data_IF_257106795903
#
_entry.id   IF_257106795903
#
_cell.length_a   1.000
_cell.length_b   1.000
_cell.length_c   1.000
_cell.angle_alpha   90.00
_cell.angle_beta   90.00
_cell.angle_gamma   90.00
#
_symmetry.space_group_name_H-M   'P 1'
#
loop_
_entity.id
_entity.type
_entity.pdbx_description
1 polymer ?
#
# COMPACT_ATOMS: atom_id res chain seq x y z
N UNK A 1 3.05 -21.05 5.30
CA UNK A 1 3.88 -20.51 4.13
C UNK A 1 3.05 -20.61 3.33
N UNK A 2 3.53 -20.18 2.02
CA UNK A 2 2.68 -20.70 1.20
C UNK A 2 2.35 -21.76 0.11
N UNK A 3 3.07 -22.68 0.00
CA UNK A 3 3.63 -23.83 -0.47
C UNK A 3 2.93 -24.92 -0.93
N UNK A 4 1.95 -24.80 0.13
CA UNK A 4 0.21 -25.44 -0.09
C UNK A 4 -0.89 -24.61 -0.78
N UNK A 5 -0.63 -23.84 -1.70
CA UNK A 5 -1.36 -23.50 -2.75
C UNK A 5 -0.47 -23.72 -4.00
N UNK A 6 0.28 -24.18 -4.03
CA UNK A 6 1.31 -23.82 -5.46
C UNK A 6 1.18 -25.19 -6.27
N UNK A 7 1.11 -25.10 -7.24
CA UNK A 7 1.09 -26.50 -7.94
C UNK A 7 2.54 -27.04 -7.83
N UNK A 8 2.48 -28.42 -8.38
CA UNK A 8 3.81 -29.10 -8.30
C UNK A 8 5.02 -28.38 -9.42
N UNK A 9 4.68 -27.66 -10.00
CA UNK A 9 5.72 -27.07 -10.47
C UNK A 9 5.77 -25.53 -10.49
N UNK A 10 5.30 -25.09 -9.57
CA UNK A 10 5.75 -23.82 -8.72
C UNK A 10 6.07 -24.12 -7.76
N UNK A 11 6.17 -25.00 -6.52
CA UNK A 11 6.94 -26.06 -6.07
C UNK A 11 8.56 -26.20 -6.19
N UNK A 12 8.70 -27.03 -7.69
CA UNK A 12 9.61 -26.54 -8.14
C UNK A 12 10.52 -25.45 -8.62
N UNK A 13 9.86 -24.15 -8.66
CA UNK A 13 10.77 -22.89 -8.68
C UNK A 13 10.39 -22.43 -7.79
N UNK A 14 9.79 -22.85 -7.22
CA UNK A 14 9.99 -21.85 -5.15
C UNK A 14 9.72 -22.94 -4.19
N UNK A 15 11.04 -23.10 -4.33
CA UNK A 15 11.35 -23.99 -3.15
C UNK A 15 10.83 -23.74 -1.60
N UNK A 16 10.88 -22.70 -1.28
CA UNK A 16 10.70 -22.55 -0.05
C UNK A 16 9.02 -21.57 0.15
N UNK A 17 9.06 -21.07 -0.67
CA UNK A 17 7.74 -20.37 -1.07
C UNK A 17 7.96 -18.89 0.37
N UNK A 18 8.62 -18.77 1.02
CA UNK A 18 8.64 -17.84 2.51
C UNK A 18 8.00 -16.35 1.58
N UNK A 19 7.64 -16.27 2.27
CA UNK A 19 7.01 -14.27 1.72
C UNK A 19 6.87 -13.34 3.34
N UNK A 20 7.50 -11.93 2.99
CA UNK A 20 7.56 -11.54 4.14
C UNK A 20 6.93 -10.39 4.01
N UNK A 21 5.98 -10.04 4.98
CA UNK A 21 5.32 -9.04 4.78
C UNK A 21 6.13 -7.75 5.10
N UNK A 22 5.62 -7.21 3.93
CA UNK A 22 6.36 -5.95 3.68
C UNK A 22 5.21 -4.51 4.05
N UNK A 23 3.92 -4.62 3.40
CA UNK A 23 2.98 -3.01 3.47
C UNK A 23 1.89 -3.72 4.04
N UNK A 24 0.98 -3.25 4.55
CA UNK A 24 -0.40 -3.09 4.85
C UNK A 24 -1.12 -1.94 4.36
N UNK A 25 -2.11 -1.59 3.99
CA UNK A 25 -3.14 -0.66 3.53
C UNK A 25 -4.16 -1.26 4.14
N UNK A 26 -4.41 0.13 5.05
CA UNK A 26 -6.22 0.00 5.75
C UNK A 26 -6.93 0.88 5.21
N UNK A 27 -8.25 1.07 5.27
CA UNK A 27 -9.01 1.89 5.08
C UNK A 27 -9.90 1.81 6.27
N UNK A 28 -9.83 3.35 6.64
CA UNK A 28 -10.44 3.62 7.59
C UNK A 28 -11.88 4.63 6.99
N UNK A 29 -13.26 3.57 7.32
CA UNK A 29 -14.51 3.94 7.32
C UNK A 29 -15.02 4.16 8.65
N UNK A 30 -16.34 4.41 8.63
CA UNK A 30 -17.54 4.70 9.74
C UNK A 30 -18.60 3.61 9.11
N UNK A 31 -19.20 3.02 9.99
CA UNK A 31 -20.29 1.78 9.23
C UNK A 31 -19.69 0.79 8.18
N UNK A 32 -18.43 0.41 7.91
CA UNK A 32 -17.96 -0.25 6.92
C UNK A 32 -18.36 0.34 5.14
N UNK A 33 -18.71 2.13 4.92
CA UNK A 33 -18.71 2.34 3.85
C UNK A 33 -17.74 1.91 2.95
N UNK A 34 -18.14 1.70 1.74
CA UNK A 34 -17.20 1.51 0.68
C UNK A 34 -16.89 2.50 -0.47
N UNK A 35 -17.42 4.13 0.01
CA UNK A 35 -17.67 4.69 -0.98
C UNK A 35 -16.56 6.00 -0.47
N UNK A 36 -16.89 6.19 0.54
CA UNK A 36 -15.88 7.55 1.90
C UNK A 36 -15.03 6.76 2.65
N UNK A 37 -14.15 7.35 3.21
CA UNK A 37 -13.43 6.85 4.05
C UNK A 37 -11.75 7.49 3.99
N UNK A 38 -11.00 6.70 4.67
CA UNK A 38 -9.19 7.18 4.89
C UNK A 38 -7.96 6.27 4.55
N UNK A 39 -7.27 6.76 3.93
CA UNK A 39 -6.38 5.17 3.32
C UNK A 39 -5.45 5.53 3.94
N UNK A 40 -5.00 4.56 4.65
CA UNK A 40 -3.80 4.87 5.35
C UNK A 40 -2.47 2.95 5.46
N UNK A 41 -1.36 3.56 5.42
CA UNK A 41 -0.61 2.77 5.19
C UNK A 41 0.41 2.22 6.07
N UNK A 42 0.95 1.02 6.50
CA UNK A 42 1.76 0.43 7.18
C UNK A 42 3.13 -0.26 6.40
N UNK A 43 4.20 0.35 6.45
CA UNK A 43 5.42 0.02 5.33
C UNK A 43 6.54 -0.39 6.33
N UNK A 44 7.09 -1.62 5.89
CA UNK A 44 8.15 -1.74 6.84
C UNK A 44 9.23 -1.68 6.14
N UNK A 45 9.94 -0.54 6.99
CA UNK A 45 11.56 -0.34 6.26
C UNK A 45 12.61 -0.94 7.29
N UNK A 46 13.29 -2.11 6.60
CA UNK A 46 14.00 -3.09 7.04
C UNK A 46 13.42 -3.55 8.28
N UNK A 47 13.65 -3.31 9.45
CA UNK A 47 13.35 -3.46 10.77
C UNK A 47 12.22 -3.43 11.51
N UNK A 48 11.98 -1.53 11.33
CA UNK A 48 11.04 -0.81 11.73
C UNK A 48 10.06 -1.06 10.88
N UNK A 49 8.71 -0.58 11.40
CA UNK A 49 7.39 -0.34 10.89
C UNK A 49 7.00 1.25 10.83
N UNK A 50 6.47 1.61 9.57
CA UNK A 50 5.90 2.91 9.56
C UNK A 50 4.80 3.17 9.36
N UNK A 51 3.50 4.14 9.83
CA UNK A 51 2.60 4.29 9.51
C UNK A 51 2.52 5.96 8.72
N UNK A 52 2.28 5.83 7.45
CA UNK A 52 2.53 6.98 6.63
C UNK A 52 0.85 7.46 6.18
N UNK A 53 0.38 8.60 6.62
CA UNK A 53 -0.87 8.77 6.95
C UNK A 53 -0.74 10.03 5.88
N UNK A 54 -0.69 10.35 4.87
CA UNK A 54 -0.76 11.58 3.82
C UNK A 54 0.76 11.96 3.62
N UNK A 55 0.97 13.04 4.37
CA UNK A 55 2.05 13.96 4.70
C UNK A 55 2.95 13.65 6.09
N UNK A 56 1.97 12.30 7.37
CA UNK A 56 3.01 12.33 8.20
C UNK A 56 3.39 11.21 7.71
N UNK A 57 4.87 10.61 8.63
CA UNK A 57 5.77 9.48 8.40
C UNK A 57 5.88 9.07 10.41
N UNK A 58 5.51 8.24 10.78
CA UNK A 58 5.55 8.02 12.32
C UNK A 58 5.97 6.28 12.54
N UNK A 59 7.26 6.57 12.69
CA UNK A 59 7.41 4.68 13.42
C UNK A 59 6.37 4.56 14.39
N UNK A 60 5.87 2.86 14.27
CA UNK A 60 5.12 1.84 15.16
C UNK A 60 5.63 1.12 15.06
N UNK A 61 5.15 0.34 16.26
CA UNK A 61 5.39 -1.16 16.68
C UNK A 61 4.63 -2.23 15.66
N UNK A 62 5.10 -3.33 15.69
CA UNK A 62 4.62 -4.64 14.81
C UNK A 62 2.99 -4.90 15.36
N UNK A 63 2.57 -4.56 16.91
CA UNK A 63 1.67 -5.15 17.81
C UNK A 63 0.72 -3.99 16.67
N UNK A 64 0.71 -2.92 16.67
CA UNK A 64 -0.01 -2.07 16.10
C UNK A 64 -0.57 -2.26 15.10
N UNK A 65 0.51 -2.90 13.67
CA UNK A 65 0.11 -3.17 12.33
C UNK A 65 -0.60 -4.30 12.45
N UNK A 66 -0.31 -4.97 12.89
CA UNK A 66 -0.64 -6.39 13.55
C UNK A 66 -2.34 -6.59 13.76
N UNK A 67 -2.85 -5.40 14.42
CA UNK A 67 -3.96 -5.34 14.79
C UNK A 67 -5.36 -4.87 13.85
N UNK A 68 -4.20 -4.25 12.64
CA UNK A 68 -5.25 -3.47 11.60
C UNK A 68 -5.80 -4.23 11.19
N UNK A 69 -7.13 -4.02 10.73
CA UNK A 69 -8.17 -4.24 9.20
C UNK A 69 -7.67 -4.04 8.38
N UNK A 70 -6.78 -4.87 7.80
CA UNK A 70 -5.81 -5.04 6.68
C UNK A 70 -6.99 -4.62 5.54
N UNK A 71 -6.83 -3.96 4.38
CA UNK A 71 -7.57 -3.59 3.35
C UNK A 71 -6.63 -4.27 1.78
N UNK A 72 -5.50 -4.04 2.07
CA UNK A 72 -4.46 -4.57 1.28
C UNK A 72 -3.35 -5.22 1.99
N UNK A 73 -2.69 -6.02 1.30
CA UNK A 73 -1.01 -6.63 1.85
C UNK A 73 -0.53 -6.75 0.54
N UNK A 74 0.91 -6.27 1.00
CA UNK A 74 2.11 -6.77 0.27
C UNK A 74 2.73 -7.50 0.65
N UNK A 75 3.37 -8.48 -0.37
CA UNK A 75 3.92 -9.73 0.70
C UNK A 75 5.34 -9.20 -0.51
N UNK A 76 6.53 -9.51 0.22
CA UNK A 76 7.65 -9.87 -0.91
C UNK A 76 8.62 -11.12 -0.42
N UNK A 77 8.84 -11.84 -1.47
CA UNK A 77 9.31 -13.20 -1.50
C UNK A 77 10.59 -13.14 -0.31
N UNK A 78 10.36 -14.21 0.69
CA UNK A 78 12.27 -13.84 1.51
C UNK A 78 12.84 -14.67 0.35
N UNK A 79 14.17 -14.04 -0.38
CA UNK A 79 15.31 -15.09 -1.16
C UNK A 79 15.50 -16.44 0.13
N UNK A 80 15.66 -18.02 -0.78
CA UNK A 80 16.18 -18.11 0.23
C UNK A 80 17.38 -18.54 -0.39
N UNK A 81 18.52 -18.79 0.77
CA UNK A 81 20.10 -18.56 0.80
C UNK A 81 20.47 -19.17 -0.31
N UNK A 82 19.93 -19.79 -1.26
CA UNK A 82 20.49 -20.15 -2.79
C UNK A 82 20.42 -19.57 -3.83
N UNK A 83 19.93 -18.22 -3.64
CA UNK A 83 20.10 -17.24 -4.44
C UNK A 83 21.62 -16.73 -4.16
N UNK A 84 22.31 -17.73 -4.76
CA UNK A 84 23.92 -17.25 -4.57
C UNK A 84 24.03 -15.59 -5.11
N UNK A 85 24.72 -14.89 -4.15
CA UNK A 85 25.00 -13.54 -4.95
C UNK A 85 26.00 -13.66 -6.07
N UNK A 86 24.93 -13.27 -7.67
CA UNK A 86 25.50 -13.29 -8.43
C UNK A 86 27.13 -12.57 -8.09
N UNK A 87 28.43 -13.33 -8.63
CA UNK A 87 29.64 -12.77 -8.05
C UNK A 87 29.50 -11.58 -8.70
N UNK A 88 30.41 -10.63 -7.91
CA UNK A 88 32.00 -10.30 -8.43
C UNK A 88 32.37 -10.33 -10.18
N UNK A 89 32.26 -9.16 -10.27
CA UNK A 89 32.79 -8.73 -11.55
C UNK A 89 33.35 -6.99 -11.46
N UNK A 90 34.37 -7.40 -11.07
CA UNK A 90 35.52 -6.03 -10.98
C UNK A 90 35.75 -4.95 -11.63
N UNK A 91 36.41 -4.29 -12.03
CA UNK A 91 36.93 -2.81 -11.51
C UNK A 91 36.50 -1.73 -12.16
N UNK A 92 36.38 -0.39 -12.15
CA UNK A 92 36.25 1.08 -12.38
C UNK A 92 36.69 1.19 -14.05
N UNK A 93 36.42 1.88 -14.99
CA UNK A 93 37.46 2.46 -16.15
C UNK A 93 36.65 3.52 -16.09
N UNK A 94 37.67 4.57 -16.10
CA UNK A 94 37.17 6.29 -16.34
C UNK A 94 37.34 6.76 -17.14
N UNK A 95 36.30 7.19 -18.04
CA UNK A 95 36.10 7.94 -19.00
C UNK A 95 35.44 9.28 -18.81
N UNK A 96 36.07 10.53 -18.67
CA UNK A 96 35.42 11.95 -18.43
C UNK A 96 34.90 12.69 -19.74
N UNK A 97 34.15 13.60 -19.11
CA UNK A 97 34.16 14.62 -19.79
C UNK A 97 32.85 15.37 -20.82
N UNK A 98 31.72 16.21 -19.84
CA UNK A 98 31.51 17.06 -20.40
C UNK A 98 30.53 17.50 -20.14
N UNK A 99 30.21 19.36 -19.65
CA UNK A 99 29.20 20.08 -18.99
C UNK A 99 28.35 20.29 -20.14
N UNK A 100 27.22 20.59 -19.64
CA UNK A 100 26.06 21.73 -20.20
C UNK A 100 24.89 21.97 -19.40
N UNK A 101 25.21 22.98 -18.45
CA UNK A 101 24.63 24.21 -18.23
C UNK A 101 22.57 24.11 -18.61
N UNK A 102 21.56 24.32 -17.69
CA UNK A 102 20.69 25.22 -17.91
C UNK A 102 19.60 24.47 -17.96
N UNK A 103 18.14 24.68 -17.42
CA UNK A 103 17.61 25.80 -16.29
C UNK A 103 16.13 25.28 -16.41
N UNK A 104 15.78 26.11 -14.98
CA UNK A 104 14.41 25.84 -14.01
C UNK A 104 13.34 26.31 -15.16
N UNK A 105 11.95 26.14 -15.27
CA UNK A 105 11.58 26.94 -15.02
C UNK A 105 10.49 26.90 -13.94
N UNK A 106 9.80 27.48 -13.05
CA UNK A 106 9.14 27.91 -12.43
C UNK A 106 7.13 27.49 -13.12
N UNK A 107 6.30 27.78 -12.43
CA UNK A 107 4.83 28.33 -12.41
C UNK A 107 3.65 27.07 -13.28
N UNK A 108 2.26 27.04 -12.69
CA UNK A 108 1.19 27.60 -13.18
C UNK A 108 0.62 26.00 -12.89
N UNK A 109 -0.25 25.98 -12.30
CA UNK A 109 -1.62 25.86 -12.56
C UNK A 109 -2.05 25.60 -13.77
N UNK A 110 -2.80 24.22 -13.65
CA UNK A 110 -4.15 24.14 -14.53
C UNK A 110 -4.71 22.51 -14.06
N UNK A 111 -6.20 22.77 -13.58
CA UNK A 111 -7.24 21.98 -13.07
C UNK A 111 -7.24 21.11 -14.84
N UNK A 112 -7.34 19.39 -14.61
CA UNK A 112 -7.77 18.85 -15.45
C UNK A 112 -8.54 17.69 -14.88
N UNK A 113 -10.20 18.43 -15.05
CA UNK A 113 -11.18 17.29 -14.49
C UNK A 113 -11.53 16.30 -15.67
N UNK A 114 -11.00 14.96 -15.26
CA UNK A 114 -12.02 14.36 -15.92
C UNK A 114 -13.04 13.42 -15.70
N UNK A 115 -14.03 13.13 -16.78
CA UNK A 115 -15.29 13.30 -16.56
C UNK A 115 -15.51 11.87 -15.62
N UNK A 116 -16.89 12.83 -14.89
CA UNK A 116 -17.27 11.59 -13.59
C UNK A 116 -18.11 10.67 -14.37
N UNK A 117 -18.09 9.41 -14.15
CA UNK A 117 -19.33 8.33 -14.79
C UNK A 117 -20.19 7.67 -13.85
N UNK A 118 -20.63 8.79 -13.49
CA UNK A 118 -21.75 8.54 -12.14
C UNK A 118 -23.34 9.04 -12.93
N UNK A 119 -24.12 8.50 -14.06
CA UNK A 119 -25.67 8.59 -14.51
C UNK A 119 -25.96 6.96 -13.99
N UNK A 120 -26.95 6.95 -13.25
CA UNK A 120 -27.72 5.29 -12.80
C UNK A 120 -26.80 4.48 -11.94
N UNK A 121 -27.45 4.72 -10.61
CA UNK A 121 -28.44 3.73 -10.06
C UNK A 121 -28.64 4.15 -8.48
N UNK A 122 -30.08 4.78 -8.74
CA UNK A 122 -31.07 4.54 -7.76
C UNK A 122 -30.97 4.65 -6.18
N UNK A 123 -31.15 5.98 -5.64
CA UNK A 123 -31.55 5.78 -4.48
C UNK A 123 -32.49 4.69 -3.76
N UNK A 124 -32.36 4.54 -2.29
CA UNK A 124 -33.20 4.27 -1.44
C UNK A 124 -32.41 4.22 -0.17
N UNK A 125 -33.60 4.62 0.58
CA UNK A 125 -33.46 4.66 2.30
C UNK A 125 -32.52 5.17 3.17
N UNK A 126 -32.46 6.47 3.68
CA UNK A 126 -32.57 7.54 4.96
C UNK A 126 -33.61 7.96 5.28
N UNK A 127 -34.55 7.63 5.87
CA UNK A 127 -35.71 7.87 6.85
C UNK A 127 -36.11 6.93 7.53
N UNK A 128 -35.57 6.71 8.83
CA UNK A 128 -36.15 6.30 9.70
C UNK A 128 -35.53 5.35 11.49
N UNK A 129 -34.96 7.02 11.74
CA UNK A 129 -33.93 6.85 12.75
C UNK A 129 -34.18 8.41 13.39
N UNK A 130 -35.78 8.87 13.87
CA UNK A 130 -35.61 9.71 14.71
C UNK A 130 -37.19 9.71 15.18
N UNK A 131 -37.33 8.56 15.42
CA UNK A 131 -39.32 8.86 15.62
C UNK A 131 -38.90 8.10 17.36
N UNK A 132 -37.72 8.00 18.17
CA UNK A 132 -38.15 6.69 19.51
C UNK A 132 -37.67 7.57 20.59
N UNK A 133 -37.96 9.06 20.76
CA UNK A 133 -37.51 10.23 22.00
C UNK A 133 -38.69 10.73 22.52
N UNK A 134 -39.97 10.41 21.90
CA UNK A 134 -41.12 11.39 22.12
C UNK A 134 -42.27 11.19 22.41
N UNK A 135 -42.23 9.72 23.51
CA UNK A 135 -43.64 9.22 23.79
C UNK A 135 -42.98 8.52 25.35
N UNK A 136 -42.65 9.76 26.34
CA UNK A 136 -42.57 9.75 27.54
C UNK A 136 -42.85 10.44 28.21
N UNK A 137 -44.47 10.72 28.53
CA UNK A 137 -45.26 11.67 29.21
C UNK A 137 -46.48 10.97 29.32
#
# INVERSE_FOLDING_TARGET
>A
EMRDFLTPEGLRRLPSAAYRLSGVVVHQDMLNSVNYGHYISFVRRGKQWCCLNDEDATEVSWERVAQQKAYMLFYQRAASDFDTPCGAAAPIEERGGSESTAELPTSSSCDELLPNPQAAVDEVAIEEVERDISRGT
#
